data_IF_969958563615
#
_entry.id   IF_969958563615
#
_cell.length_a   1.000
_cell.length_b   1.000
_cell.length_c   1.000
_cell.angle_alpha   90.00
_cell.angle_beta   90.00
_cell.angle_gamma   90.00
#
_symmetry.space_group_name_H-M   'P 1'
#
loop_
_entity.id
_entity.type
_entity.pdbx_description
1 polymer ?
#
# COMPACT_ATOMS: atom_id res chain seq x y z
N UNK A 1 -12.27 16.61 -39.59
CA UNK A 1 -12.45 15.55 -38.60
C UNK A 1 -11.38 15.20 -37.14
N UNK A 2 -10.54 16.78 -37.36
CA UNK A 2 -9.61 16.61 -35.79
C UNK A 2 -10.26 16.76 -35.07
N UNK A 3 -11.00 18.14 -34.49
CA UNK A 3 -11.88 18.19 -33.68
C UNK A 3 -12.43 17.61 -32.72
N UNK A 4 -12.95 16.32 -33.03
CA UNK A 4 -13.90 15.45 -32.29
C UNK A 4 -12.77 14.54 -31.59
N UNK A 5 -11.34 14.16 -32.25
CA UNK A 5 -10.91 12.94 -31.69
C UNK A 5 -9.88 13.90 -30.90
N UNK A 6 -9.31 14.87 -31.02
CA UNK A 6 -8.44 16.03 -30.26
C UNK A 6 -9.53 16.33 -28.16
N UNK A 7 -10.64 16.84 -28.84
CA UNK A 7 -12.08 16.49 -27.63
C UNK A 7 -11.96 15.15 -26.77
N UNK A 8 -12.23 14.33 -27.77
CA UNK A 8 -12.07 13.35 -27.36
C UNK A 8 -11.18 12.85 -26.27
N UNK A 9 -9.93 12.83 -26.94
CA UNK A 9 -8.24 12.88 -26.18
C UNK A 9 -8.42 13.22 -24.94
N UNK A 10 -8.46 14.87 -24.67
CA UNK A 10 -8.73 15.71 -23.90
C UNK A 10 -9.37 14.69 -23.01
N UNK A 11 -10.74 14.37 -22.70
CA UNK A 11 -11.51 14.46 -22.40
C UNK A 11 -11.57 12.83 -21.60
N UNK A 12 -10.65 11.77 -21.84
CA UNK A 12 -10.32 10.71 -21.76
C UNK A 12 -9.29 10.91 -20.84
N UNK A 13 -8.21 11.58 -21.30
CA UNK A 13 -7.07 12.19 -20.69
C UNK A 13 -7.49 13.03 -19.01
N UNK A 14 -8.37 13.89 -18.88
CA UNK A 14 -9.08 13.95 -18.19
C UNK A 14 -9.69 13.16 -16.88
N UNK A 15 -10.23 11.96 -17.51
CA UNK A 15 -11.40 10.85 -16.79
C UNK A 15 -9.90 9.94 -15.97
N UNK A 16 -8.51 9.63 -17.05
CA UNK A 16 -7.82 8.64 -16.53
C UNK A 16 -7.30 9.49 -15.73
N UNK A 17 -6.72 10.80 -15.12
CA UNK A 17 -6.22 11.51 -14.26
C UNK A 17 -7.62 11.59 -12.95
N UNK A 18 -8.62 11.94 -13.06
CA UNK A 18 -9.57 11.99 -12.33
C UNK A 18 -9.51 10.75 -10.99
N UNK A 19 -9.81 9.51 -12.29
CA UNK A 19 -9.68 7.92 -11.43
C UNK A 19 -8.16 7.85 -10.66
N UNK A 20 -7.09 8.59 -11.56
CA UNK A 20 -5.70 7.96 -10.72
C UNK A 20 -5.78 8.96 -9.18
N UNK A 21 -5.89 10.12 -9.36
CA UNK A 21 -6.34 11.16 -8.03
C UNK A 21 -7.04 10.48 -6.82
N UNK A 22 -8.22 9.94 -7.42
CA UNK A 22 -9.08 8.98 -6.36
C UNK A 22 -8.46 7.91 -5.97
N UNK A 23 -7.97 7.36 -6.57
CA UNK A 23 -7.20 5.62 -6.22
C UNK A 23 -5.87 6.28 -5.33
N UNK A 24 -5.65 7.23 -5.43
CA UNK A 24 -4.05 8.14 -4.24
C UNK A 24 -4.90 8.26 -2.71
N UNK A 25 -6.08 8.69 -2.67
CA UNK A 25 -6.51 8.86 -1.66
C UNK A 25 -7.63 7.63 -1.59
N UNK A 26 -7.19 6.37 -1.54
CA UNK A 26 -7.40 5.24 -0.84
C UNK A 26 -7.66 4.93 -0.14
N UNK A 27 -8.35 4.22 0.72
CA UNK A 27 -7.99 3.85 1.90
C UNK A 27 -7.87 2.46 2.36
N UNK A 28 -7.01 1.55 2.90
CA UNK A 28 -7.04 0.26 2.80
C UNK A 28 -6.96 -0.19 3.94
N UNK A 29 -7.68 -0.71 4.98
CA UNK A 29 -8.34 -1.09 6.33
C UNK A 29 -7.82 0.06 6.93
N UNK A 30 -8.47 0.84 6.91
CA UNK A 30 -8.67 2.21 7.50
C UNK A 30 -7.35 3.35 7.87
N UNK A 31 -6.29 2.91 6.72
CA UNK A 31 -5.14 3.67 6.20
C UNK A 31 -5.05 4.36 5.20
N UNK A 32 -4.47 5.58 4.81
CA UNK A 32 -4.26 6.16 3.19
C UNK A 32 -3.32 4.98 2.38
N UNK A 33 -3.44 4.36 1.47
CA UNK A 33 -2.45 3.75 0.79
C UNK A 33 -1.06 4.51 0.79
N UNK A 34 -1.36 5.70 0.42
CA UNK A 34 0.24 6.79 0.50
C UNK A 34 1.28 6.57 1.65
N UNK A 35 0.14 6.29 2.88
CA UNK A 35 0.99 6.10 3.93
C UNK A 35 1.33 4.49 4.54
N UNK A 36 1.04 3.80 3.25
CA UNK A 36 1.91 2.37 3.75
C UNK A 36 2.98 2.34 2.96
N UNK A 37 3.51 3.10 1.92
CA UNK A 37 4.97 3.47 1.26
C UNK A 37 5.50 3.64 2.46
N UNK A 38 5.48 4.18 3.39
CA UNK A 38 6.53 4.19 4.79
C UNK A 38 7.46 3.13 5.10
N UNK A 39 6.07 1.98 4.67
CA UNK A 39 6.59 0.67 5.40
C UNK A 39 7.43 -0.05 4.38
N UNK A 40 7.43 0.33 2.66
CA UNK A 40 7.67 -0.33 1.92
C UNK A 40 9.30 -1.07 2.32
N UNK A 41 10.32 -0.41 2.51
CA UNK A 41 11.89 -0.90 2.69
C UNK A 41 11.55 -2.37 3.51
N UNK A 42 10.78 -1.93 4.15
CA UNK A 42 11.21 -2.83 5.69
C UNK A 42 9.55 -4.04 5.12
N UNK A 43 9.30 -4.06 4.55
CA UNK A 43 8.30 -5.35 3.40
C UNK A 43 8.75 -5.78 2.66
N UNK A 44 9.93 -5.62 1.43
CA UNK A 44 10.32 -5.85 0.43
C UNK A 44 11.95 -5.83 0.93
N UNK A 45 12.61 -7.51 0.05
CA UNK A 45 13.16 -8.30 0.04
C UNK A 45 14.34 -7.78 -0.67
N UNK A 46 15.89 -7.25 -0.17
CA UNK A 46 16.78 -6.76 -0.70
C UNK A 46 17.71 -7.13 -0.46
N UNK A 47 18.61 -7.35 -1.60
CA UNK A 47 20.61 -8.00 -1.89
C UNK A 47 20.64 -7.61 -0.78
N UNK A 48 20.73 -6.62 0.21
CA UNK A 48 21.90 -6.35 1.49
C UNK A 48 20.40 -6.22 2.83
N UNK A 49 19.86 -7.18 2.48
CA UNK A 49 18.78 -7.78 3.49
C UNK A 49 17.39 -6.46 3.87
N UNK A 50 16.62 -6.38 4.96
CA UNK A 50 15.26 -5.39 5.15
C UNK A 50 15.61 -4.62 6.23
N UNK A 51 16.14 -3.37 5.99
CA UNK A 51 15.92 -2.48 7.06
C UNK A 51 15.16 -2.92 8.29
N UNK A 52 15.18 -2.06 9.57
CA UNK A 52 14.23 -2.07 10.34
C UNK A 52 12.55 -1.02 9.86
N UNK A 53 11.95 -1.33 10.12
CA UNK A 53 10.85 -0.75 10.07
C UNK A 53 10.93 1.25 10.57
N UNK A 54 10.14 1.84 9.70
CA UNK A 54 10.91 3.29 10.27
C UNK A 54 9.80 3.32 11.10
N UNK A 55 9.90 5.01 12.73
CA UNK A 55 8.92 5.36 13.16
C UNK A 55 7.79 5.54 12.35
N UNK A 56 7.00 6.03 11.22
CA UNK A 56 6.64 6.76 10.65
C UNK A 56 5.74 5.40 9.69
N UNK A 57 6.54 3.97 9.49
CA UNK A 57 5.64 2.90 9.22
C UNK A 57 4.92 2.35 10.48
N UNK A 58 5.66 2.60 11.75
CA UNK A 58 4.73 2.14 12.91
C UNK A 58 4.03 2.67 13.14
N UNK A 59 3.68 4.15 13.00
CA UNK A 59 2.85 4.92 13.63
C UNK A 59 1.52 4.56 12.64
N UNK A 60 1.70 4.06 11.40
CA UNK A 60 0.76 3.54 10.53
C UNK A 60 -0.02 2.62 10.60
N UNK A 61 1.03 1.39 10.99
CA UNK A 61 0.65 0.17 11.81
C UNK A 61 0.12 0.24 12.94
N UNK A 62 0.09 1.03 13.59
CA UNK A 62 -0.61 0.72 14.91
C UNK A 62 -2.02 1.97 14.54
N UNK A 63 -2.41 2.45 13.57
CA UNK A 63 -3.77 2.90 13.13
C UNK A 63 -4.36 1.70 11.83
N UNK A 64 -3.56 1.05 11.55
CA UNK A 64 -4.42 -0.08 10.80
C UNK A 64 -5.29 -0.83 11.57
N UNK A 65 -6.11 -1.68 10.98
CA UNK A 65 -6.95 -3.00 10.94
C UNK A 65 -6.04 -3.71 10.64
N UNK A 66 -5.64 -4.08 11.26
CA UNK A 66 -4.38 -5.14 10.89
C UNK A 66 -5.30 -6.76 10.53
N UNK A 67 -6.61 -6.97 11.13
CA UNK A 67 -7.42 -7.61 10.91
C UNK A 67 -7.67 -7.83 8.98
N UNK A 68 -8.01 -7.04 8.92
CA UNK A 68 -8.34 -6.25 7.24
C UNK A 68 -7.10 -6.61 6.46
N UNK A 69 -5.78 -6.16 7.37
CA UNK A 69 -4.71 -6.32 6.33
C UNK A 69 -4.33 -7.68 6.13
N UNK A 70 -4.40 -8.28 7.42
CA UNK A 70 -4.38 -10.07 7.32
C UNK A 70 -5.10 -10.70 6.04
N UNK A 71 -6.36 -10.03 5.54
CA UNK A 71 -7.22 -10.86 4.38
C UNK A 71 -6.88 -10.35 3.07
N UNK A 72 -5.61 -9.72 2.99
CA UNK A 72 -5.07 -9.67 1.83
C UNK A 72 -3.39 -10.38 2.07
N UNK A 73 -3.29 -11.02 2.99
CA UNK A 73 -2.07 -11.77 2.85
C UNK A 73 -1.92 -12.65 1.55
N UNK A 74 -3.03 -13.45 1.21
CA UNK A 74 -2.64 -14.03 0.26
C UNK A 74 -3.45 -13.32 -1.12
N UNK A 75 -3.26 -12.03 -1.38
CA UNK A 75 -3.79 -11.01 -2.26
C UNK A 75 -2.09 -11.48 -3.05
N UNK A 76 -2.99 -11.56 -5.06
CA UNK A 76 -2.06 -11.84 -5.64
C UNK A 76 -1.03 -10.46 -5.96
N UNK A 77 -1.64 -9.46 -5.83
CA UNK A 77 -1.18 -8.02 -5.79
C UNK A 77 -0.04 -7.80 -4.89
N UNK A 78 0.03 -8.64 -3.66
CA UNK A 78 1.44 -8.31 -3.19
C UNK A 78 2.97 -8.02 -4.12
N UNK A 79 3.17 -9.69 -4.20
CA UNK A 79 4.38 -9.71 -5.49
C UNK A 79 4.68 -8.51 -6.15
N UNK A 80 3.41 -8.08 -7.06
CA UNK A 80 3.41 -6.91 -7.86
C UNK A 80 3.67 -6.49 -7.47
N UNK A 81 3.57 -5.85 -6.23
CA UNK A 81 4.22 -4.50 -5.68
C UNK A 81 5.72 -4.33 -4.85
N UNK A 82 6.09 -5.83 -5.18
CA UNK A 82 7.08 -5.73 -4.45
C UNK A 82 7.15 -6.20 -2.59
N UNK A 83 6.34 -6.43 -2.35
CA UNK A 83 5.74 -6.74 -0.77
C UNK A 83 6.35 -8.31 -0.84
N UNK A 84 7.21 -8.16 0.26
CA UNK A 84 6.77 -10.11 1.05
C UNK A 84 5.95 -10.02 2.08
N UNK A 85 5.08 -11.14 1.73
CA UNK A 85 3.74 -11.14 2.91
C UNK A 85 4.28 -11.73 3.75
N UNK A 86 5.69 -12.75 4.49
CA UNK A 86 5.69 -13.48 5.97
C UNK A 86 6.58 -11.79 6.12
N UNK A 87 7.50 -10.95 5.82
CA UNK A 87 8.07 -9.52 6.44
C UNK A 87 6.71 -8.57 6.36
N UNK A 88 5.85 -8.46 5.64
CA UNK A 88 5.07 -7.59 5.74
C UNK A 88 3.98 -7.91 7.49
N UNK A 89 3.93 -9.42 7.68
CA UNK A 89 3.06 -9.71 8.79
C UNK A 89 4.18 -9.77 9.74
N UNK A 90 5.02 -9.79 9.87
CA UNK A 90 6.24 -9.37 11.51
C UNK A 90 6.04 -8.02 11.22
N UNK A 91 5.54 -7.23 10.39
CA UNK A 91 5.82 -5.51 11.02
C UNK A 91 5.10 -5.04 12.26
N UNK A 92 3.60 -5.86 12.87
CA UNK A 92 3.44 -5.45 13.96
C UNK A 92 4.07 -5.94 15.65
N UNK A 93 4.83 -7.06 15.29
CA UNK A 93 6.04 -7.89 16.07
C UNK A 93 7.25 -6.72 16.02
N UNK A 94 7.10 -6.08 15.13
CA UNK A 94 8.36 -5.74 14.97
C UNK A 94 8.21 -3.80 15.38
N UNK A 95 7.25 -3.68 15.11
CA UNK A 95 6.60 -2.19 15.83
C UNK A 95 6.06 -2.62 17.59
N UNK A 96 5.83 -3.39 17.90
CA UNK A 96 5.76 -3.56 19.11
C UNK A 96 4.28 -3.66 19.45
N UNK A 97 3.33 -3.69 18.51
CA UNK A 97 1.56 -3.87 18.52
C UNK A 97 1.13 -4.43 19.37
N UNK A 98 0.64 -4.48 20.46
CA UNK A 98 -0.25 -5.34 21.40
C UNK A 98 -1.18 -6.28 20.43
N UNK A 99 -1.23 -7.19 20.55
CA UNK A 99 -2.66 -8.06 20.19
C UNK A 99 -2.48 -8.15 18.58
N UNK A 100 -1.58 -7.97 18.06
CA UNK A 100 -1.26 -8.36 16.61
C UNK A 100 -2.04 -9.38 16.09
N UNK A 101 -2.91 -9.66 15.82
CA UNK A 101 -3.62 -10.75 14.70
C UNK A 101 -2.49 -11.35 14.09
N UNK A 102 -2.28 -13.14 14.46
CA UNK A 102 -1.81 -14.10 14.11
C UNK A 102 -2.04 -14.49 12.47
N UNK A 103 -1.56 -13.82 12.03
CA UNK A 103 -1.57 -14.19 10.03
C UNK A 103 -0.39 -13.68 9.83
#
# INVERSE_FOLDING_TARGET
MEGASQKAAVLLFGLLLVLIFQACNANICNVPVSDLMACKLAVTVSRSGTPPPSAKCCEVISRADLRCLCSHKNSKFLPLLGVDPYLAFQLPAKCRIPNAPQC
#
